data_IF_961718875979
#
_entry.id   IF_961718875979
#
_cell.length_a   1.000
_cell.length_b   1.000
_cell.length_c   1.000
_cell.angle_alpha   90.00
_cell.angle_beta   90.00
_cell.angle_gamma   90.00
#
_symmetry.space_group_name_H-M   'P 1'
#
loop_
_entity.id
_entity.type
_entity.pdbx_description
1 polymer ?
#
# COMPACT_ATOMS: atom_id res chain seq x y z
N UNK A 1 19.65 19.56 20.95
CA UNK A 1 19.38 19.32 19.71
C UNK A 1 20.28 18.30 18.75
N UNK A 2 19.67 17.06 18.24
CA UNK A 2 20.26 16.73 17.47
C UNK A 2 19.74 16.33 16.41
N UNK A 3 19.15 16.37 15.42
CA UNK A 3 19.11 16.36 14.19
C UNK A 3 19.34 14.59 13.48
N UNK A 4 18.78 14.06 13.69
CA UNK A 4 19.10 12.41 13.48
C UNK A 4 18.51 12.46 11.66
N UNK A 5 19.38 13.10 10.93
CA UNK A 5 19.39 12.62 9.37
C UNK A 5 20.13 11.25 9.34
N UNK A 6 19.52 10.51 10.04
CA UNK A 6 19.88 9.43 9.29
C UNK A 6 19.43 9.21 8.09
N UNK A 7 20.67 9.32 7.01
CA UNK A 7 19.73 8.91 5.87
C UNK A 7 19.19 7.32 5.94
N UNK A 8 18.05 7.52 5.33
CA UNK A 8 17.03 6.34 5.54
C UNK A 8 17.84 5.76 4.28
N UNK A 9 17.59 4.21 4.70
CA UNK A 9 18.39 3.38 4.01
C UNK A 9 17.46 3.28 2.67
N UNK A 10 17.99 3.98 1.19
CA UNK A 10 17.33 3.82 0.02
C UNK A 10 16.67 2.72 -0.54
N UNK A 11 16.93 1.41 0.23
CA UNK A 11 15.87 0.54 -0.24
C UNK A 11 14.56 0.54 0.89
N UNK A 12 15.13 0.85 2.06
CA UNK A 12 14.04 0.73 3.02
C UNK A 12 12.56 2.08 2.74
N UNK A 13 13.68 3.22 2.20
CA UNK A 13 12.71 4.23 1.76
C UNK A 13 11.76 3.92 0.96
N UNK A 14 12.03 3.08 -0.36
CA UNK A 14 11.52 2.65 -1.28
C UNK A 14 10.36 1.68 -1.15
N UNK A 15 10.48 0.61 -0.18
CA UNK A 15 9.69 -0.12 0.30
C UNK A 15 8.64 0.54 1.02
N UNK A 16 9.23 1.28 1.79
CA UNK A 16 7.93 2.55 2.48
C UNK A 16 6.84 3.42 1.66
N UNK A 17 7.90 3.81 0.49
CA UNK A 17 6.89 4.75 -0.68
C UNK A 17 6.13 3.77 -1.68
N UNK A 18 6.41 2.01 -1.55
CA UNK A 18 5.70 1.22 -2.46
C UNK A 18 4.82 0.94 -1.72
N UNK A 19 5.00 0.51 -0.48
CA UNK A 19 3.68 0.27 0.68
C UNK A 19 2.99 1.64 0.98
N UNK A 20 3.21 2.57 0.92
CA UNK A 20 2.07 3.97 0.64
C UNK A 20 1.23 3.94 -0.03
N UNK A 21 2.23 3.93 -1.54
CA UNK A 21 1.48 4.15 -2.97
C UNK A 21 0.16 2.69 -2.79
N UNK A 22 0.76 1.77 -2.26
CA UNK A 22 -0.41 0.41 -2.23
C UNK A 22 -1.54 1.34 -1.37
N UNK A 23 -1.49 1.44 -0.14
CA UNK A 23 -2.34 1.94 0.67
C UNK A 23 -3.38 2.86 0.25
N UNK A 24 -2.81 3.69 -0.79
CA UNK A 24 -3.59 5.12 -0.90
C UNK A 24 -4.26 4.22 -1.95
N UNK A 25 -3.84 3.35 -2.94
CA UNK A 25 -4.76 2.71 -3.92
C UNK A 25 -5.78 1.61 -3.69
N UNK A 26 -6.03 0.88 -2.52
CA UNK A 26 -6.48 0.50 -1.43
C UNK A 26 -7.87 1.10 -0.50
N UNK A 27 -7.73 2.16 -0.37
CA UNK A 27 -8.16 3.13 -0.16
C UNK A 27 -9.04 4.39 -1.41
N UNK A 28 -8.24 4.41 -2.15
CA UNK A 28 -9.40 4.99 -3.35
C UNK A 28 -10.13 3.75 -3.96
N UNK A 29 -10.04 2.52 -3.82
CA UNK A 29 -10.49 1.54 -4.39
C UNK A 29 -12.05 1.60 -3.79
N UNK A 30 -11.92 1.51 -2.15
CA UNK A 30 -13.00 1.59 -1.29
C UNK A 30 -13.82 2.53 -1.38
N UNK A 31 -13.15 3.95 -1.94
CA UNK A 31 -13.95 5.52 -1.76
C UNK A 31 -15.06 4.77 -3.09
N UNK A 32 -14.46 4.07 -3.67
CA UNK A 32 -14.94 4.56 -5.12
C UNK A 32 -16.38 3.82 -4.99
N UNK A 33 -16.30 2.55 -4.15
CA UNK A 33 -17.52 1.55 -3.85
C UNK A 33 -18.80 2.21 -3.12
N UNK A 34 -18.72 3.68 -2.88
CA UNK A 34 -19.39 4.48 -2.22
C UNK A 34 -19.84 5.36 -2.66
N UNK A 35 -19.49 5.29 -4.55
CA UNK A 35 -20.51 5.91 -5.37
C UNK A 35 -21.64 5.36 -5.79
N UNK A 36 -22.69 6.26 -5.54
CA UNK A 36 -23.62 6.25 -6.11
C UNK A 36 -24.24 5.68 -7.61
N UNK A 37 -25.26 4.83 -7.82
CA UNK A 37 -25.54 3.94 -9.24
C UNK A 37 -24.26 3.37 -9.72
N UNK A 38 -23.73 2.76 -8.86
CA UNK A 38 -22.64 1.71 -9.46
C UNK A 38 -23.35 0.78 -9.96
N UNK A 39 -22.69 0.51 -11.46
CA UNK A 39 -23.52 -0.95 -12.23
C UNK A 39 -22.79 -2.19 -11.31
N UNK A 40 -23.68 -3.64 -11.73
CA UNK A 40 -22.83 -4.89 -11.18
C UNK A 40 -21.55 -4.91 -11.47
N UNK A 41 -21.64 -4.77 -12.85
CA UNK A 41 -20.08 -5.19 -13.34
C UNK A 41 -18.99 -3.70 -13.17
N UNK A 42 -19.43 -2.69 -12.69
CA UNK A 42 -18.08 -1.78 -12.01
C UNK A 42 -17.82 -2.06 -10.83
N UNK A 43 -18.96 -2.62 -10.36
CA UNK A 43 -18.86 -3.13 -8.29
C UNK A 43 -17.86 -4.33 -8.64
N UNK A 44 -18.43 -4.99 -9.41
CA UNK A 44 -17.25 -6.58 -10.15
C UNK A 44 -15.72 -6.29 -10.34
N UNK A 45 -15.80 -4.99 -10.84
CA UNK A 45 -14.36 -4.81 -11.43
C UNK A 45 -14.18 -3.88 -10.41
N UNK A 46 -14.38 -3.12 -9.86
CA UNK A 46 -13.87 -2.51 -7.98
C UNK A 46 -13.07 -3.10 -7.10
N UNK A 47 -14.05 -4.33 -7.27
CA UNK A 47 -13.66 -5.38 -6.12
C UNK A 47 -12.50 -6.38 -5.86
N UNK A 48 -12.35 -6.62 -7.58
CA UNK A 48 -11.47 -7.49 -8.50
C UNK A 48 -9.88 -6.28 -7.94
N UNK A 49 -10.34 -5.59 -8.50
CA UNK A 49 -9.08 -4.55 -8.20
C UNK A 49 -8.70 -4.46 -6.76
N UNK A 50 -9.77 -4.58 -5.96
CA UNK A 50 -9.24 -3.82 -4.38
C UNK A 50 -9.16 -5.37 -3.75
N UNK A 51 -9.32 -6.95 -4.75
CA UNK A 51 -8.63 -7.73 -4.14
C UNK A 51 -7.51 -7.91 -4.13
N UNK A 52 -6.69 -7.71 -6.04
CA UNK A 52 -5.27 -7.57 -6.13
C UNK A 52 -4.56 -6.19 -5.36
N UNK A 53 -5.12 -5.09 -4.91
CA UNK A 53 -4.37 -4.13 -4.16
C UNK A 53 -4.01 -4.48 -2.55
N UNK A 54 -5.27 -4.89 -2.27
CA UNK A 54 -5.03 -6.12 -0.66
C UNK A 54 -3.92 -7.25 -1.12
N UNK A 55 -3.99 -8.01 -1.27
CA UNK A 55 -2.81 -9.10 -1.90
C UNK A 55 -1.25 -8.39 -2.67
N UNK A 56 -1.39 -6.90 -2.93
CA UNK A 56 -0.01 -6.44 -2.88
C UNK A 56 0.77 -5.63 -1.17
N UNK A 57 -0.40 -5.22 -0.79
CA UNK A 57 -0.27 -4.70 0.75
C UNK A 57 -0.11 -5.81 1.55
N UNK A 58 -0.34 -6.42 1.81
CA UNK A 58 0.26 -7.61 2.29
C UNK A 58 1.95 -8.22 1.69
N UNK A 59 2.06 -8.39 0.67
CA UNK A 59 3.53 -8.37 0.09
C UNK A 59 4.57 -7.37 0.69
N UNK A 60 4.10 -5.93 0.03
CA UNK A 60 4.66 -4.88 0.76
C UNK A 60 4.80 -4.48 2.59
N UNK A 61 4.46 -4.88 3.04
CA UNK A 61 4.17 -5.12 4.28
C UNK A 61 5.46 -6.10 4.96
N UNK A 62 5.13 -7.45 3.91
CA UNK A 62 5.98 -8.28 4.25
C UNK A 62 7.61 -7.84 4.03
N UNK A 63 7.63 -7.16 2.50
CA UNK A 63 9.24 -6.68 2.41
C UNK A 63 9.64 -5.33 3.44
N UNK A 64 9.05 -4.39 3.71
CA UNK A 64 9.50 -3.63 4.68
C UNK A 64 9.78 -4.35 6.54
N UNK A 65 8.94 -5.68 6.70
CA UNK A 65 9.12 -6.11 8.12
C UNK A 65 10.50 -6.85 7.37
N UNK A 66 10.99 -7.22 6.38
CA UNK A 66 12.23 -8.73 6.25
C UNK A 66 12.81 -7.03 6.21
N UNK A 67 12.76 -6.10 6.22
CA UNK A 67 14.18 -4.96 5.71
C UNK A 67 14.34 -4.47 7.33
N UNK A 68 13.40 -4.19 8.24
CA UNK A 68 13.29 -4.04 9.12
C UNK A 68 14.48 -4.79 10.54
N UNK A 69 13.76 -6.24 10.12
CA UNK A 69 14.87 -7.46 10.71
C UNK A 69 16.21 -7.95 10.65
N UNK A 70 16.54 -7.03 9.05
CA UNK A 70 17.95 -6.97 8.89
C UNK A 70 18.70 -6.09 9.95
N UNK A 71 18.43 -5.26 10.35
CA UNK A 71 19.09 -3.83 10.66
C UNK A 71 19.37 -4.13 12.15
N UNK A 72 17.81 -5.70 12.88
CA UNK A 72 18.60 -5.93 14.40
C UNK A 72 19.68 -7.22 14.65
#
# INVERSE_FOLDING_TARGET
>A
MQTISASINPTFKTLIDELRDTCLETVKLINQMEIEHLTEDQMEEILGELSVSVMHLQMHAGFVKEEIDKED
#
